data_IF_794015719652
#
_entry.id   IF_794015719652
#
_cell.length_a   1.000
_cell.length_b   1.000
_cell.length_c   1.000
_cell.angle_alpha   90.00
_cell.angle_beta   90.00
_cell.angle_gamma   90.00
#
_symmetry.space_group_name_H-M   'P 1'
#
loop_
_entity.id
_entity.type
_entity.pdbx_description
1 polymer ?
#
# COMPACT_ATOMS: atom_id res chain seq x y z
N UNK A 1 -20.14 -5.81 35.13
CA UNK A 1 -18.80 -6.06 33.85
C UNK A 1 -17.53 -6.38 34.79
N UNK A 2 -16.97 -5.26 35.88
CA UNK A 2 -15.68 -5.00 36.29
C UNK A 2 -15.80 -6.45 36.93
N UNK A 3 -16.85 -7.22 37.44
CA UNK A 3 -16.61 -8.32 38.97
C UNK A 3 -16.46 -8.92 37.98
N UNK A 4 -16.89 -9.55 36.84
CA UNK A 4 -16.49 -10.70 36.24
C UNK A 4 -14.81 -11.28 35.89
N UNK A 5 -14.60 -9.55 35.56
CA UNK A 5 -13.01 -9.65 34.65
C UNK A 5 -12.01 -10.27 35.91
N UNK A 6 -12.40 -9.73 37.73
CA UNK A 6 -11.90 -9.68 38.69
C UNK A 6 -12.15 -11.16 38.97
N UNK A 7 -13.32 -12.09 38.83
CA UNK A 7 -13.34 -13.85 38.91
C UNK A 7 -13.17 -13.96 38.44
N UNK A 8 -12.34 -14.52 36.86
CA UNK A 8 -11.90 -14.80 35.82
C UNK A 8 -10.23 -14.19 36.01
N UNK A 9 -9.52 -13.49 36.52
CA UNK A 9 -8.20 -13.15 36.76
C UNK A 9 -8.07 -13.94 38.54
N UNK A 10 -9.29 -14.51 39.19
CA UNK A 10 -8.53 -14.64 40.48
C UNK A 10 -8.24 -16.21 40.01
N UNK A 11 -9.31 -16.72 39.12
CA UNK A 11 -9.33 -18.82 39.05
C UNK A 11 -8.16 -18.98 37.93
N UNK A 12 -7.57 -18.06 37.18
CA UNK A 12 -6.60 -18.36 36.19
C UNK A 12 -5.02 -16.92 35.90
N UNK A 13 -4.26 -16.92 37.05
CA UNK A 13 -3.34 -15.86 37.08
C UNK A 13 -2.58 -15.79 35.37
N UNK A 14 -2.62 -16.81 34.82
CA UNK A 14 -2.25 -16.82 33.48
C UNK A 14 -2.65 -15.81 32.38
N UNK A 15 -4.15 -15.95 32.68
CA UNK A 15 -4.80 -15.30 31.78
C UNK A 15 -4.79 -13.52 32.01
N UNK A 16 -4.16 -13.17 32.64
CA UNK A 16 -3.86 -11.80 32.72
C UNK A 16 -3.43 -10.64 31.56
N UNK A 17 -4.44 -10.43 30.75
CA UNK A 17 -4.18 -9.92 29.88
C UNK A 17 -2.83 -8.57 29.88
N UNK A 18 -1.59 -9.19 29.01
CA UNK A 18 -0.23 -8.22 29.61
C UNK A 18 -1.31 -6.52 29.33
N UNK A 19 -0.75 -5.86 29.84
CA UNK A 19 -1.16 -4.36 29.89
C UNK A 19 -0.81 -3.92 28.15
N UNK A 20 -2.31 -3.56 27.24
CA UNK A 20 -2.19 -2.73 26.17
C UNK A 20 -1.03 -1.58 26.41
N UNK A 21 -0.56 -1.58 25.10
CA UNK A 21 0.70 -0.28 25.30
C UNK A 21 0.59 0.31 23.32
N UNK A 22 0.74 1.75 23.85
CA UNK A 22 0.99 2.59 22.47
C UNK A 22 2.06 2.33 22.30
N UNK A 23 2.79 2.21 20.72
CA UNK A 23 3.79 1.93 20.14
C UNK A 23 4.15 3.26 18.96
N UNK A 24 3.99 4.38 19.30
CA UNK A 24 3.64 5.63 18.91
C UNK A 24 4.72 5.96 17.68
N UNK A 25 6.10 5.76 17.98
CA UNK A 25 7.28 5.65 17.26
C UNK A 25 6.99 4.61 16.03
N UNK A 26 6.81 3.58 16.14
CA UNK A 26 6.43 2.49 15.48
C UNK A 26 5.75 2.56 14.04
N UNK A 27 3.91 3.27 15.37
CA UNK A 27 3.03 3.89 13.81
C UNK A 27 3.61 4.81 13.20
N UNK A 28 4.29 5.58 13.84
CA UNK A 28 4.56 7.10 12.80
C UNK A 28 5.84 6.55 11.47
N UNK A 29 6.22 5.92 12.24
CA UNK A 29 7.38 4.67 10.86
C UNK A 29 6.48 3.86 10.13
N UNK A 30 5.31 3.37 10.34
CA UNK A 30 4.37 2.42 9.38
C UNK A 30 3.31 3.95 8.70
N UNK A 31 3.69 4.95 9.11
CA UNK A 31 2.61 6.11 8.56
C UNK A 31 3.41 6.88 7.40
N UNK A 32 4.19 6.81 7.58
CA UNK A 32 4.97 6.99 6.15
C UNK A 32 5.07 5.90 5.64
N UNK A 33 4.96 4.54 5.37
CA UNK A 33 4.79 3.88 4.49
C UNK A 33 3.72 3.97 4.07
N UNK A 34 2.25 4.25 4.62
CA UNK A 34 1.06 4.28 4.49
C UNK A 34 0.84 4.96 3.69
N UNK A 35 1.22 6.50 3.42
CA UNK A 35 1.52 7.52 3.24
C UNK A 35 2.59 7.39 1.21
N UNK A 36 3.20 6.86 1.74
CA UNK A 36 4.20 6.28 0.24
C UNK A 36 3.47 5.52 -0.43
N UNK A 37 2.53 4.60 -0.42
CA UNK A 37 1.47 3.86 -0.78
C UNK A 37 0.45 4.34 -1.13
N UNK A 38 -0.27 5.19 -0.29
CA UNK A 38 -1.58 5.99 -0.75
C UNK A 38 -1.37 7.19 -1.79
N UNK A 39 -0.34 7.64 -1.69
CA UNK A 39 0.41 8.82 -2.71
C UNK A 39 0.14 7.94 -4.18
N UNK A 40 0.80 7.23 -4.52
CA UNK A 40 1.43 6.26 -5.21
C UNK A 40 0.04 5.64 -5.74
N UNK A 41 -0.60 5.40 -4.86
CA UNK A 41 -1.92 4.48 -5.22
C UNK A 41 -3.31 5.61 -6.09
N UNK A 42 -3.13 6.88 -5.21
CA UNK A 42 -4.08 8.14 -5.68
C UNK A 42 -3.87 7.99 -7.14
N UNK A 43 -2.14 8.62 -7.31
CA UNK A 43 -1.81 8.94 -8.74
C UNK A 43 -2.13 7.96 -9.82
N UNK A 44 -1.68 6.84 -9.31
CA UNK A 44 -1.83 5.68 -10.51
C UNK A 44 -3.55 5.04 -11.14
N UNK A 45 -4.32 5.40 -9.88
CA UNK A 45 -5.76 5.75 -10.18
C UNK A 45 -6.00 6.85 -11.13
N UNK A 46 -5.64 8.04 -11.15
CA UNK A 46 -5.94 9.01 -11.52
C UNK A 46 -5.57 9.51 -12.99
N UNK A 47 -3.87 8.40 -13.65
CA UNK A 47 -3.52 8.43 -14.39
C UNK A 47 -3.34 7.09 -15.72
N UNK A 48 -3.52 6.12 -14.59
CA UNK A 48 -3.57 4.56 -15.87
C UNK A 48 -4.39 5.17 -17.19
N UNK A 49 -5.27 5.59 -16.84
CA UNK A 49 -6.70 5.73 -18.27
C UNK A 49 -5.91 6.23 -19.04
N UNK A 50 -5.60 7.57 -18.80
CA UNK A 50 -4.13 8.82 -19.51
C UNK A 50 -3.14 8.45 -20.02
N UNK A 51 -2.38 7.10 -19.46
CA UNK A 51 -1.00 6.69 -19.69
C UNK A 51 -1.44 5.56 -20.79
N UNK A 52 -2.43 4.98 -20.64
CA UNK A 52 -2.97 3.90 -21.63
C UNK A 52 -3.38 4.82 -23.11
N UNK A 53 -3.90 5.59 -22.73
CA UNK A 53 -4.31 6.49 -24.06
C UNK A 53 -3.34 7.57 -24.88
N UNK A 54 -2.30 7.74 -23.80
CA UNK A 54 -1.56 9.15 -24.52
C UNK A 54 -0.47 8.70 -24.90
N UNK A 55 0.09 7.54 -24.18
CA UNK A 55 1.77 7.14 -24.18
C UNK A 55 1.71 5.86 -24.71
N UNK A 56 1.16 4.78 -24.85
CA UNK A 56 0.33 3.15 -25.37
C UNK A 56 -0.18 3.43 -26.67
N UNK A 57 -1.22 5.22 -26.70
CA UNK A 57 -1.61 4.87 -28.11
C UNK A 57 -2.33 3.62 -28.12
N UNK A 58 -3.42 3.80 -27.50
CA UNK A 58 -4.85 2.91 -27.60
C UNK A 58 -6.40 3.89 -26.86
N UNK A 59 -7.08 3.07 -26.93
CA UNK A 59 -8.56 4.02 -27.08
C UNK A 59 -8.77 4.08 -25.69
N UNK A 60 -9.62 5.30 -25.45
CA UNK A 60 -10.03 5.43 -23.78
C UNK A 60 -10.94 4.33 -23.28
N UNK A 61 -10.98 3.07 -24.07
CA UNK A 61 -12.24 1.92 -23.64
C UNK A 61 -11.25 1.31 -23.17
N UNK A 62 -10.11 1.01 -23.76
CA UNK A 62 -9.19 0.32 -23.30
C UNK A 62 -7.85 0.49 -21.86
N UNK A 63 -8.19 2.56 -22.12
CA UNK A 63 -7.36 2.98 -20.89
C UNK A 63 -8.04 2.44 -19.46
N UNK A 64 -9.70 2.66 -19.53
CA UNK A 64 -10.62 2.12 -18.21
C UNK A 64 -10.48 0.88 -18.06
N UNK A 65 -9.89 0.05 -19.50
CA UNK A 65 -10.31 -1.47 -18.80
C UNK A 65 -9.28 -2.05 -18.41
N UNK A 66 -7.48 -1.33 -18.87
CA UNK A 66 -6.54 -1.35 -17.59
C UNK A 66 -6.85 -1.27 -15.77
N UNK A 67 -7.50 -0.14 -15.97
CA UNK A 67 -8.44 0.41 -14.62
C UNK A 67 -8.70 -0.90 -13.98
N UNK A 68 -10.12 -1.86 -14.94
CA UNK A 68 -10.68 -2.65 -14.08
C UNK A 68 -9.78 -3.94 -13.93
N UNK A 69 -8.50 -4.29 -14.54
CA UNK A 69 -7.47 -5.15 -14.52
C UNK A 69 -6.92 -4.58 -13.01
N UNK A 70 -6.48 -3.54 -13.18
CA UNK A 70 -5.55 -3.34 -11.71
C UNK A 70 -6.55 -3.40 -10.35
N UNK A 71 -8.17 -3.21 -10.22
CA UNK A 71 -8.90 -3.68 -9.72
C UNK A 71 -9.05 -4.93 -9.49
N UNK A 72 -9.64 -5.86 -10.36
CA UNK A 72 -9.46 -7.68 -10.33
C UNK A 72 -8.46 -8.00 -9.50
N UNK A 73 -7.49 -7.44 -10.11
CA UNK A 73 -6.21 -8.94 -9.53
C UNK A 73 -6.24 -8.28 -8.02
N UNK A 74 -6.68 -7.53 -7.38
CA UNK A 74 -6.45 -6.79 -5.93
C UNK A 74 -7.61 -7.68 -5.15
N UNK A 75 -8.94 -8.20 -5.96
CA UNK A 75 -9.72 -9.30 -5.41
C UNK A 75 -9.03 -10.51 -4.76
N UNK A 76 -9.06 -11.21 -6.33
CA UNK A 76 -7.79 -11.92 -6.19
C UNK A 76 -6.81 -12.41 -4.55
N UNK A 77 -6.04 -11.28 -5.08
CA UNK A 77 -5.14 -10.91 -3.65
C UNK A 77 -5.40 -10.93 -2.22
N UNK A 78 -6.81 -10.41 -2.13
CA UNK A 78 -6.74 -10.41 -0.74
C UNK A 78 -7.08 -11.75 0.23
N UNK A 79 -7.75 -12.25 -0.91
CA UNK A 79 -8.16 -14.17 -0.51
C UNK A 79 -6.56 -14.66 -0.26
N UNK A 80 -5.36 -14.53 -1.05
CA UNK A 80 -4.15 -14.75 -0.85
C UNK A 80 -3.52 -14.31 0.89
N UNK A 81 -3.66 -12.91 0.33
CA UNK A 81 -3.03 -12.48 1.26
C UNK A 81 -3.06 -12.32 2.89
N UNK A 82 -4.66 -13.10 3.09
CA UNK A 82 -4.93 -13.58 4.67
C UNK A 82 -4.00 -14.91 4.47
N UNK A 83 -4.02 -15.56 3.83
CA UNK A 83 -3.23 -17.10 3.97
C UNK A 83 -1.39 -17.05 4.68
N UNK A 84 -0.95 -15.66 3.29
CA UNK A 84 0.19 -15.58 3.76
C UNK A 84 0.61 -14.55 4.64
N UNK A 85 -0.19 -13.84 5.62
CA UNK A 85 -0.19 -12.84 6.57
C UNK A 85 -0.19 -13.58 7.67
N UNK A 86 -0.88 -14.65 7.70
CA UNK A 86 -0.55 -15.63 8.99
C UNK A 86 0.46 -16.38 9.24
N UNK A 87 1.01 -17.03 8.07
CA UNK A 87 2.29 -17.72 7.62
C UNK A 87 3.85 -16.97 8.22
N UNK A 88 3.47 -15.78 6.93
CA UNK A 88 5.06 -15.30 7.14
C UNK A 88 5.20 -13.65 7.80
N UNK A 89 3.87 -13.25 8.77
CA UNK A 89 3.34 -12.14 9.40
C UNK A 89 3.62 -10.74 8.40
N UNK A 90 2.89 -9.70 9.04
CA UNK A 90 1.98 -8.43 8.48
C UNK A 90 3.48 -7.52 7.72
N UNK A 91 4.70 -7.42 8.54
CA UNK A 91 5.85 -6.80 8.17
C UNK A 91 6.35 -7.28 7.07
N UNK A 92 7.00 -8.68 6.97
CA UNK A 92 7.12 -9.63 5.50
C UNK A 92 6.54 -9.35 4.50
N UNK A 93 5.29 -9.32 4.49
CA UNK A 93 3.86 -8.94 3.14
C UNK A 93 4.34 -7.80 2.87
N UNK A 94 4.61 -6.45 4.07
CA UNK A 94 4.85 -5.16 3.29
C UNK A 94 6.03 -5.26 2.92
N UNK A 95 6.99 -5.42 3.27
CA UNK A 95 8.29 -5.45 2.37
C UNK A 95 8.39 -5.88 1.01
N UNK A 96 7.85 -7.66 0.79
CA UNK A 96 7.52 -7.82 -0.15
C UNK A 96 6.64 -7.24 -1.46
N UNK A 97 5.64 -6.37 -0.98
CA UNK A 97 4.70 -5.17 -1.57
C UNK A 97 5.58 -4.49 -2.36
N UNK A 98 6.38 -3.90 -0.81
CA UNK A 98 7.24 -2.74 -1.86
C UNK A 98 8.40 -3.23 -2.77
N UNK A 99 9.02 -3.97 -2.35
CA UNK A 99 9.66 -5.20 -3.52
C UNK A 99 9.63 -5.33 -4.77
N UNK A 100 8.00 -5.66 -4.69
CA UNK A 100 7.40 -5.85 -6.26
C UNK A 100 6.95 -4.51 -7.16
N UNK A 101 6.05 -3.83 -5.92
CA UNK A 101 5.41 -2.39 -6.79
C UNK A 101 7.22 -1.18 -6.79
N UNK A 102 7.72 -1.41 -6.39
CA UNK A 102 9.09 -0.56 -6.94
C UNK A 102 9.88 -0.92 -8.34
N UNK A 103 10.03 -1.90 -8.40
CA UNK A 103 10.43 -2.08 -9.53
C UNK A 103 9.90 -1.80 -11.09
N UNK A 104 8.46 -2.67 -10.57
CA UNK A 104 6.94 -2.86 -11.25
C UNK A 104 6.79 -1.07 -11.68
N UNK A 105 6.48 -0.28 -10.47
CA UNK A 105 6.59 0.83 -11.20
C UNK A 105 7.55 1.96 -11.68
N UNK A 106 8.58 1.87 -11.44
CA UNK A 106 10.41 2.39 -12.46
C UNK A 106 9.64 1.40 -14.10
N UNK A 107 9.68 0.37 -14.14
CA UNK A 107 9.48 -0.06 -15.00
C UNK A 107 8.34 0.29 -16.13
N UNK A 108 7.16 0.38 -15.51
CA UNK A 108 6.00 0.96 -16.04
C UNK A 108 5.98 2.56 -16.97
N UNK A 109 6.89 3.19 -16.59
CA UNK A 109 7.17 4.58 -16.53
C UNK A 109 8.29 4.78 -17.99
N UNK A 110 8.63 3.54 -17.98
CA UNK A 110 9.78 2.90 -19.48
C UNK A 110 9.29 2.53 -20.48
N UNK A 111 7.71 2.13 -20.00
CA UNK A 111 7.67 0.63 -20.84
C UNK A 111 7.08 1.61 -22.50
N UNK A 112 6.79 3.08 -22.56
CA UNK A 112 6.87 3.81 -23.78
C UNK A 112 7.88 3.68 -24.75
N UNK A 113 9.04 3.73 -24.27
CA UNK A 113 10.80 3.32 -24.49
C UNK A 113 10.58 1.99 -25.49
N UNK A 114 9.99 0.83 -25.24
CA UNK A 114 9.65 -0.46 -25.31
C UNK A 114 9.12 -0.50 -27.22
N UNK A 115 9.66 -1.35 -27.66
CA UNK A 115 9.34 -1.99 -29.26
C UNK A 115 7.60 -1.99 -28.80
N UNK A 116 6.89 -1.92 -30.31
CA UNK A 116 5.34 -2.06 -30.42
C UNK A 116 4.84 -2.77 -30.03
N UNK A 117 5.53 -4.27 -30.19
CA UNK A 117 5.10 -5.57 -30.29
C UNK A 117 4.92 -6.18 -28.63
N UNK A 118 6.05 -5.56 -27.24
CA UNK A 118 6.24 -6.10 -26.52
C UNK A 118 5.61 -5.18 -25.85
N UNK A 119 5.36 -3.75 -26.10
CA UNK A 119 5.10 -2.51 -24.91
C UNK A 119 3.53 -3.07 -23.96
N UNK A 120 2.46 -3.30 -24.72
CA UNK A 120 1.07 -3.83 -23.96
C UNK A 120 1.51 -5.22 -23.28
N UNK A 121 1.82 -5.99 -24.06
CA UNK A 121 1.98 -7.33 -22.95
C UNK A 121 2.19 -6.80 -21.50
N UNK A 122 3.75 -6.21 -21.78
CA UNK A 122 4.43 -5.64 -20.40
C UNK A 122 3.89 -4.65 -19.61
N UNK A 123 3.36 -3.88 -19.94
CA UNK A 123 2.06 -2.73 -19.53
C UNK A 123 1.05 -3.72 -18.71
N UNK A 124 0.37 -4.51 -19.28
CA UNK A 124 -0.60 -5.18 -18.08
C UNK A 124 0.07 -5.90 -17.56
N UNK A 125 1.54 -6.92 -17.85
CA UNK A 125 1.76 -7.67 -16.60
C UNK A 125 2.51 -6.10 -15.29
N UNK A 126 2.79 -5.74 -15.92
CA UNK A 126 3.35 -4.58 -14.91
C UNK A 126 2.16 -3.78 -14.04
N UNK A 127 1.11 -3.88 -14.38
CA UNK A 127 -0.30 -3.45 -13.87
C UNK A 127 -0.55 -4.39 -13.19
N UNK A 128 -0.67 -5.42 -13.52
CA UNK A 128 -1.14 -6.86 -12.56
C UNK A 128 -0.28 -6.66 -11.16
N UNK A 129 1.24 -6.72 -11.81
CA UNK A 129 2.20 -6.87 -10.15
C UNK A 129 1.74 -5.43 -9.44
N UNK A 130 1.99 -4.34 -9.76
CA UNK A 130 0.97 -2.95 -9.13
C UNK A 130 -0.10 -3.48 -8.27
N UNK A 131 -1.06 -3.78 -9.02
CA UNK A 131 -2.05 -4.22 -8.26
C UNK A 131 -1.83 -5.42 -7.16
N UNK A 132 -1.24 -6.44 -7.23
CA UNK A 132 -0.89 -7.15 -6.90
C UNK A 132 -0.54 -7.08 -5.63
N UNK A 133 0.32 -6.18 -5.81
CA UNK A 133 1.77 -5.49 -4.71
C UNK A 133 0.87 -4.76 -3.50
N UNK A 134 -0.06 -3.60 -4.12
CA UNK A 134 -0.49 -2.91 -3.36
C UNK A 134 -2.05 -3.87 -2.32
N UNK A 135 -2.14 -4.87 -3.10
CA UNK A 135 -3.52 -5.64 -2.60
C UNK A 135 -3.00 -6.26 -1.43
N UNK A 136 -1.77 -6.99 -1.25
CA UNK A 136 -0.61 -7.65 -0.88
C UNK A 136 -0.38 -6.76 1.29
N UNK A 137 -0.26 -5.38 0.55
CA UNK A 137 -0.22 -4.59 1.66
C UNK A 137 -0.92 -4.02 2.71
N UNK A 138 -2.44 -4.32 2.02
CA UNK A 138 -3.38 -3.77 2.22
C UNK A 138 -4.18 -4.08 3.92
N UNK A 139 -4.03 -5.23 3.69
CA UNK A 139 -4.50 -5.83 5.42
C UNK A 139 -3.38 -5.66 6.57
N UNK A 140 -2.74 -6.36 5.45
CA UNK A 140 -0.88 -6.18 6.69
C UNK A 140 -1.17 -4.65 7.43
N UNK A 141 -0.82 -3.55 6.52
CA UNK A 141 -0.88 -2.14 7.42
C UNK A 141 -1.68 -1.67 8.34
N UNK A 142 -3.06 -2.20 8.36
CA UNK A 142 -4.65 -1.82 8.82
C UNK A 142 -3.96 -2.75 9.93
N UNK A 143 -4.00 -3.86 9.90
CA UNK A 143 -3.78 -4.70 11.61
C UNK A 143 -2.22 -3.83 12.46
N UNK A 144 -1.49 -4.28 11.75
CA UNK A 144 -0.24 -3.21 12.26
C UNK A 144 -0.39 -1.63 13.13
N UNK A 145 -1.09 -1.42 11.95
CA UNK A 145 -1.28 0.09 12.36
C UNK A 145 -2.10 0.29 14.24
N UNK A 146 -3.60 -0.78 14.06
CA UNK A 146 -4.27 -1.16 15.00
C UNK A 146 -3.25 -2.21 16.18
N UNK A 147 -2.80 -2.96 15.77
CA UNK A 147 -1.63 -3.55 17.02
C UNK A 147 -0.61 -2.24 17.42
N UNK A 148 -0.14 -1.75 17.24
CA UNK A 148 0.76 -0.55 17.46
C UNK A 148 0.25 0.28 18.44
N UNK A 149 -1.18 0.75 18.10
CA UNK A 149 -2.07 1.83 19.06
C UNK A 149 -3.03 1.02 19.81
N UNK A 150 -2.82 -0.28 20.16
CA UNK A 150 -3.79 -0.98 20.79
C UNK A 150 -4.73 -0.54 21.73
N UNK A 151 -4.34 0.98 22.58
CA UNK A 151 -5.43 1.44 22.94
C UNK A 151 -6.09 2.80 22.44
N UNK A 152 -5.70 2.45 21.40
CA UNK A 152 -6.64 3.88 20.55
C UNK A 152 -6.99 3.26 19.02
N UNK A 153 -7.49 2.13 18.76
CA UNK A 153 -7.66 1.54 17.56
C UNK A 153 -8.49 2.13 16.72
N UNK A 154 -9.40 3.23 16.82
CA UNK A 154 -10.50 3.63 16.48
C UNK A 154 -9.42 5.33 15.34
N UNK A 155 -8.28 5.57 16.88
CA UNK A 155 -7.44 5.96 15.80
C UNK A 155 -6.76 5.96 14.85
N UNK A 156 -6.30 4.95 15.07
CA UNK A 156 -5.42 4.36 14.15
C UNK A 156 -5.83 3.94 12.82
N UNK A 157 -7.15 3.52 12.70
CA UNK A 157 -8.03 3.33 11.45
C UNK A 157 -8.33 4.33 11.39
N UNK A 158 -8.99 5.29 12.07
CA UNK A 158 -8.83 6.36 11.03
C UNK A 158 -7.73 7.63 10.43
N UNK A 159 -6.33 7.03 10.79
CA UNK A 159 -5.11 7.80 10.05
C UNK A 159 -5.15 6.59 9.17
N UNK A 160 -4.95 5.33 9.07
CA UNK A 160 -4.78 4.67 8.21
C UNK A 160 -5.83 4.72 6.79
N UNK A 161 -6.93 5.01 7.32
CA UNK A 161 -7.33 4.36 6.15
C UNK A 161 -8.45 5.91 5.40
N UNK A 162 -8.63 6.91 6.92
CA UNK A 162 -9.01 8.36 6.39
C UNK A 162 -7.76 9.09 6.19
N UNK A 163 -6.80 9.77 6.80
CA UNK A 163 -5.81 10.51 6.70
C UNK A 163 -5.15 10.59 5.32
N UNK A 164 -4.12 9.07 5.43
CA UNK A 164 -3.69 8.91 4.00
C UNK A 164 -4.19 8.66 2.90
N UNK A 165 -5.60 8.43 2.72
CA UNK A 165 -5.95 8.37 1.35
C UNK A 165 -5.88 10.20 0.98
N UNK A 166 -6.16 11.06 1.97
CA UNK A 166 -7.14 12.33 1.94
C UNK A 166 -5.23 12.85 1.31
N UNK A 167 -4.34 12.83 2.02
CA UNK A 167 -3.02 13.53 1.57
C UNK A 167 -2.46 12.65 0.17
N UNK A 168 -3.00 11.60 0.08
CA UNK A 168 -2.96 10.88 -1.73
C UNK A 168 -3.75 11.78 -2.65
N UNK A 169 -4.94 11.85 -2.17
CA UNK A 169 -5.66 12.92 -3.29
C UNK A 169 -5.56 14.10 -3.00
N UNK A 170 -4.74 14.56 -2.43
CA UNK A 170 -3.89 16.16 -2.58
C UNK A 170 -2.30 16.20 -3.68
N UNK A 171 -1.88 15.09 -3.24
CA UNK A 171 -0.68 14.91 -4.41
C UNK A 171 -0.87 15.00 -5.89
N UNK A 172 -2.23 14.48 -5.91
CA UNK A 172 -2.56 13.77 -7.48
C UNK A 172 -2.31 14.82 -8.52
N UNK A 173 -2.75 15.98 -8.07
CA UNK A 173 -2.86 17.08 -8.92
C UNK A 173 -1.48 17.88 -8.99
N UNK A 174 -0.53 17.88 -8.14
CA UNK A 174 0.43 18.17 -8.27
C UNK A 174 1.35 17.42 -9.61
N UNK A 175 1.17 16.08 -9.63
CA UNK A 175 1.66 15.28 -10.51
C UNK A 175 1.01 15.28 -11.73
N UNK A 176 -0.23 15.94 -11.45
CA UNK A 176 -0.86 16.62 -12.59
C UNK A 176 -0.21 17.51 -13.51
N UNK A 177 0.13 18.78 -12.51
CA UNK A 177 0.76 19.42 -13.05
C UNK A 177 2.15 19.61 -14.11
N UNK A 178 2.86 18.61 -12.90
CA UNK A 178 4.45 18.52 -13.85
C UNK A 178 4.42 17.63 -14.66
N UNK A 179 3.02 16.47 -15.05
CA UNK A 179 2.49 15.81 -16.06
C UNK A 179 2.07 16.71 -17.23
N UNK A 180 1.44 17.83 -17.43
CA UNK A 180 1.21 18.89 -18.12
C UNK A 180 2.18 19.66 -18.51
N UNK A 181 3.43 20.21 -17.63
CA UNK A 181 4.85 20.62 -18.00
C UNK A 181 5.95 19.89 -18.54
N UNK A 182 5.96 18.46 -18.40
CA UNK A 182 6.98 17.79 -18.49
C UNK A 182 6.01 16.81 -19.88
N UNK A 183 6.11 16.02 -19.71
CA UNK A 183 5.99 14.17 -19.96
C UNK A 183 4.94 13.90 -18.72
N UNK A 184 4.23 12.83 -19.04
CA UNK A 184 3.41 12.07 -18.10
C UNK A 184 4.30 10.69 -17.18
N UNK A 185 4.92 9.90 -18.59
CA UNK A 185 6.20 8.87 -17.81
C UNK A 185 7.00 9.96 -16.72
N UNK A 186 7.30 10.67 -16.90
CA UNK A 186 8.20 11.42 -16.57
C UNK A 186 6.85 12.20 -14.67
N UNK A 187 6.14 12.58 -14.84
CA UNK A 187 5.83 12.90 -13.73
C UNK A 187 5.19 11.59 -12.58
N UNK A 188 4.92 10.56 -13.47
CA UNK A 188 4.80 9.26 -12.97
C UNK A 188 6.10 8.71 -12.16
N UNK A 189 7.05 8.67 -12.93
CA UNK A 189 8.35 8.97 -12.08
C UNK A 189 8.90 9.45 -11.08
N UNK A 190 8.02 10.39 -10.50
CA UNK A 190 8.18 11.36 -8.99
C UNK A 190 7.52 10.36 -8.47
N UNK A 191 6.89 9.19 -8.24
CA UNK A 191 5.91 8.48 -7.70
C UNK A 191 7.13 7.38 -6.67
N UNK A 192 8.86 7.33 -7.73
CA UNK A 192 9.41 6.07 -7.27
C UNK A 192 9.76 6.68 -6.07
N UNK A 193 10.56 7.16 -5.75
CA UNK A 193 11.45 8.21 -4.10
C UNK A 193 10.19 7.93 -3.52
N UNK A 194 8.90 8.17 -3.13
CA UNK A 194 8.16 7.86 -2.34
C UNK A 194 8.20 5.90 -1.87
N UNK A 195 8.31 5.34 -3.00
CA UNK A 195 8.29 3.54 -2.81
C UNK A 195 9.96 3.37 -1.97
N UNK A 196 10.51 4.13 -2.68
CA UNK A 196 12.20 3.88 -1.76
C UNK A 196 11.73 4.74 -0.66
N UNK A 197 11.10 5.41 -0.42
CA UNK A 197 10.79 5.97 1.63
C UNK A 197 9.89 4.96 1.71
N UNK A 198 9.17 4.73 1.73
CA UNK A 198 8.59 3.36 2.01
C UNK A 198 9.19 2.33 2.43
N UNK A 199 9.86 2.08 1.56
CA UNK A 199 10.68 0.75 2.11
C UNK A 199 12.12 0.74 2.90
N UNK A 200 12.21 1.66 2.98
CA UNK A 200 13.70 1.77 3.67
C UNK A 200 12.79 2.34 5.13
N UNK A 201 12.07 2.79 5.41
CA UNK A 201 10.57 2.65 6.81
C UNK A 201 10.38 1.35 6.94
N UNK A 202 10.10 0.54 6.23
CA UNK A 202 9.66 -0.56 6.41
C UNK A 202 10.96 -1.55 6.79
N UNK A 203 12.30 -1.30 6.72
CA UNK A 203 13.62 -1.74 7.46
C UNK A 203 13.46 -1.64 8.54
N UNK A 204 12.84 -0.67 9.67
CA UNK A 204 13.06 -0.13 10.49
C UNK A 204 11.94 -0.83 11.53
N UNK A 205 10.35 -0.95 10.80
CA UNK A 205 9.77 -1.57 11.26
C UNK A 205 10.04 -2.64 12.32
N UNK A 206 9.56 -2.65 13.37
CA UNK A 206 10.17 -4.34 14.52
C UNK A 206 8.45 -4.81 14.52
N UNK A 207 8.72 -6.29 14.95
CA UNK A 207 6.96 -6.52 15.14
C UNK A 207 6.81 -6.57 16.20
N UNK A 208 5.57 -6.35 16.53
CA UNK A 208 4.62 -6.27 17.78
C UNK A 208 5.01 -7.23 18.64
N UNK A 209 5.03 -8.01 18.40
CA UNK A 209 5.17 -9.63 19.33
C UNK A 209 6.03 -9.42 20.17
N UNK A 210 7.48 -8.88 19.34
CA UNK A 210 8.87 -8.70 20.26
C UNK A 210 9.30 -7.34 20.86
N UNK A 211 8.00 -6.77 20.77
CA UNK A 211 7.97 -5.49 21.59
C UNK A 211 7.26 -5.43 23.09
N UNK A 212 6.37 -6.66 23.36
CA UNK A 212 5.72 -6.88 24.04
C UNK A 212 6.78 -7.69 25.25
#
# INVERSE_FOLDING_TARGET
ARTIDQAVAMENPTLVAKPLKNYWKYFGILFIIILSQSVNFRVINAFIPIFWTRELGTSPEQGSFALTIFFSIGIFMTYIVGLLGDKYGPIKIIRLSLLIWLPAMFLLTEVPTFSPVIMMPIAYMLLLMIGAAKALSYSPVIVLGQTYLAKSIGFASGITLGVSQTIGGIIAPVVGNLADTYTLPAAMMTLVPFLVVGLGASLILKDPKKLQ
#
